data_IF_340643565346
#
_entry.id   IF_340643565346
#
_cell.length_a   1.000
_cell.length_b   1.000
_cell.length_c   1.000
_cell.angle_alpha   90.00
_cell.angle_beta   90.00
_cell.angle_gamma   90.00
#
_symmetry.space_group_name_H-M   'P 1'
#
loop_
_entity.id
_entity.type
_entity.pdbx_description
1 polymer ?
#
# COMPACT_ATOMS: atom_id res chain seq x y z
N UNK A 1 13.81 15.50 -7.29
CA UNK A 1 13.42 13.96 -8.08
C UNK A 1 12.06 13.77 -8.15
N UNK A 2 11.62 13.13 -9.01
CA UNK A 2 10.03 13.01 -9.56
C UNK A 2 9.87 11.26 -8.52
N UNK A 3 9.00 10.95 -7.81
CA UNK A 3 8.79 10.16 -7.02
C UNK A 3 8.67 9.00 -7.63
N UNK A 4 8.63 8.62 -8.91
CA UNK A 4 8.51 7.31 -10.15
C UNK A 4 10.08 7.28 -9.72
N UNK A 5 11.17 7.97 -10.00
CA UNK A 5 12.79 7.65 -10.09
C UNK A 5 12.88 7.35 -8.70
N UNK A 6 12.65 7.46 -7.72
CA UNK A 6 12.81 6.99 -6.15
C UNK A 6 12.63 5.62 -5.94
N UNK A 7 11.62 5.47 -6.68
CA UNK A 7 10.65 3.71 -6.30
C UNK A 7 10.90 2.85 -7.72
N UNK A 8 11.72 3.30 -8.67
CA UNK A 8 12.52 2.57 -9.48
C UNK A 8 14.23 2.22 -9.08
N UNK A 9 14.82 3.11 -8.00
CA UNK A 9 16.12 2.82 -7.12
C UNK A 9 16.15 1.47 -6.83
N UNK A 10 16.98 0.76 -6.73
CA UNK A 10 17.55 -0.67 -6.55
C UNK A 10 17.56 -0.90 -4.72
N UNK A 11 17.61 -0.04 -4.59
CA UNK A 11 17.75 0.09 -2.48
C UNK A 11 16.91 0.45 -2.21
N UNK A 12 15.46 1.27 -2.79
CA UNK A 12 14.41 1.63 -2.51
C UNK A 12 13.42 0.18 -2.78
N UNK A 13 13.58 -0.44 -4.07
CA UNK A 13 13.24 -1.84 -4.68
C UNK A 13 13.27 -2.86 -3.15
N UNK A 14 14.46 -3.08 -2.91
CA UNK A 14 14.61 -4.06 -2.04
C UNK A 14 14.71 -4.00 -0.44
N UNK A 15 14.50 -2.28 0.01
CA UNK A 15 13.69 -2.38 1.27
C UNK A 15 12.30 -2.16 1.26
N UNK A 16 11.61 -2.17 0.04
CA UNK A 16 10.04 -2.23 -0.01
C UNK A 16 9.66 -3.99 -0.11
N UNK A 17 10.61 -4.73 -0.33
CA UNK A 17 10.24 -5.85 -0.78
C UNK A 17 10.83 -6.79 0.95
N UNK A 18 11.96 -6.47 0.98
CA UNK A 18 12.24 -6.46 2.59
C UNK A 18 11.10 -6.46 3.65
N UNK A 19 10.41 -5.35 3.65
CA UNK A 19 9.45 -4.73 4.42
C UNK A 19 8.23 -5.03 4.45
N UNK A 20 7.89 -5.59 2.81
CA UNK A 20 6.87 -6.17 2.40
C UNK A 20 6.73 -7.71 3.41
N UNK A 21 7.63 -7.96 2.76
CA UNK A 21 8.11 -9.75 3.57
C UNK A 21 7.82 -9.59 4.95
N UNK A 22 8.52 -8.73 5.63
CA UNK A 22 8.29 -8.44 7.26
C UNK A 22 7.32 -8.68 7.61
N UNK A 23 6.24 -7.24 7.03
CA UNK A 23 4.74 -6.89 7.78
C UNK A 23 3.83 -8.33 7.01
N UNK A 24 4.45 -8.93 6.26
CA UNK A 24 3.81 -10.31 5.75
C UNK A 24 3.74 -11.81 6.21
N UNK A 25 4.79 -11.76 7.22
CA UNK A 25 5.36 -13.09 8.27
C UNK A 25 4.47 -12.19 9.67
N UNK A 26 4.69 -10.75 10.00
CA UNK A 26 4.30 -10.80 11.39
C UNK A 26 2.81 -10.45 11.64
N UNK A 27 1.98 -9.53 10.64
CA UNK A 27 0.89 -8.99 10.87
C UNK A 27 0.08 -9.13 10.14
N UNK A 28 0.06 -9.62 8.58
CA UNK A 28 -0.63 -8.94 7.38
C UNK A 28 -0.33 -10.44 6.43
N UNK A 29 -0.47 -11.83 6.39
CA UNK A 29 -0.48 -13.02 5.57
C UNK A 29 -0.99 -12.48 4.02
N UNK A 30 -2.08 -11.52 4.23
CA UNK A 30 -2.21 -11.69 2.56
C UNK A 30 -1.43 -9.94 1.76
N UNK A 31 -0.50 -9.79 2.86
CA UNK A 31 -0.18 -8.36 1.80
C UNK A 31 0.62 -8.31 0.89
N UNK A 32 0.42 -7.48 -0.26
CA UNK A 32 1.02 -7.63 -1.90
C UNK A 32 2.12 -6.63 -1.63
N UNK A 33 2.99 -6.57 -2.53
CA UNK A 33 4.13 -5.50 -2.64
C UNK A 33 3.61 -4.45 -3.18
N UNK A 34 2.69 -4.37 -4.26
CA UNK A 34 2.02 -3.44 -4.64
C UNK A 34 0.98 -2.44 -3.93
N UNK A 35 0.42 -3.32 -2.68
CA UNK A 35 -0.46 -2.59 -1.67
C UNK A 35 1.06 -1.84 -1.07
N UNK A 36 1.88 -2.33 -0.78
CA UNK A 36 2.88 -1.68 0.32
C UNK A 36 3.65 -0.12 -0.60
N UNK A 37 3.68 -0.49 -1.84
CA UNK A 37 4.47 0.40 -2.88
C UNK A 37 3.27 1.78 -3.22
N UNK A 38 1.81 1.14 -3.32
CA UNK A 38 0.82 2.24 -3.20
C UNK A 38 0.69 2.92 -1.82
N UNK A 39 1.10 2.57 -0.60
CA UNK A 39 0.64 2.83 0.35
C UNK A 39 1.68 3.64 0.58
N UNK A 40 2.98 3.78 0.19
CA UNK A 40 4.03 4.63 0.47
C UNK A 40 3.79 5.64 -0.79
N UNK A 41 3.26 5.44 -2.05
CA UNK A 41 3.12 6.79 -2.87
C UNK A 41 1.99 7.50 -2.59
N UNK A 42 1.35 7.19 -2.60
CA UNK A 42 -0.27 7.80 -2.16
C UNK A 42 -0.71 7.99 -0.84
N UNK A 43 -0.22 7.23 -0.21
CA UNK A 43 -0.33 7.63 1.65
C UNK A 43 0.44 8.66 1.99
N UNK A 44 1.60 8.26 2.37
CA UNK A 44 3.20 7.94 3.30
C UNK A 44 3.75 9.62 2.40
N UNK A 45 4.19 9.21 0.83
CA UNK A 45 5.14 9.91 0.22
C UNK A 45 3.95 11.29 -0.47
N UNK A 46 2.59 11.04 -0.05
CA UNK A 46 1.78 12.03 -0.80
C UNK A 46 1.93 13.60 -0.24
N UNK A 47 2.04 13.25 1.20
CA UNK A 47 2.38 14.77 2.22
C UNK A 47 3.36 14.80 2.05
N UNK A 48 4.20 14.35 1.86
CA UNK A 48 5.94 14.31 1.89
C UNK A 48 7.00 14.06 0.79
N UNK A 49 6.99 15.18 0.98
CA UNK A 49 8.45 15.17 -0.20
C UNK A 49 9.27 14.53 0.25
N UNK A 50 10.18 13.62 -1.10
CA UNK A 50 11.30 12.58 -0.81
C UNK A 50 12.33 13.21 -1.61
N UNK A 51 13.61 13.46 -0.85
CA UNK A 51 14.46 14.65 -1.33
C UNK A 51 15.91 13.14 -1.90
N UNK A 52 15.71 12.57 -1.27
CA UNK A 52 17.02 11.37 -1.59
C UNK A 52 16.69 10.39 -1.33
N UNK A 53 17.10 9.15 -1.47
CA UNK A 53 16.99 7.48 -1.65
C UNK A 53 17.00 7.21 -0.03
N UNK A 54 18.01 7.52 0.60
CA UNK A 54 18.14 6.79 2.37
C UNK A 54 16.80 7.97 2.98
N UNK A 55 15.97 8.88 2.91
CA UNK A 55 15.24 9.33 3.74
C UNK A 55 14.34 8.30 3.27
N UNK A 56 13.71 8.05 1.82
CA UNK A 56 12.88 6.96 1.12
C UNK A 56 12.89 5.23 2.14
N UNK A 57 13.71 4.50 1.93
CA UNK A 57 14.59 3.92 2.71
C UNK A 57 13.84 3.80 4.26
N UNK A 58 14.62 4.84 4.82
CA UNK A 58 14.13 5.43 6.30
C UNK A 58 12.55 5.06 6.48
N UNK A 59 11.66 5.78 5.46
CA UNK A 59 10.47 6.13 5.90
C UNK A 59 9.66 4.46 5.56
N UNK A 60 10.40 3.75 4.70
CA UNK A 60 9.87 2.16 4.56
C UNK A 60 9.95 1.47 5.40
N UNK A 61 11.32 1.57 5.87
CA UNK A 61 11.98 0.72 7.40
C UNK A 61 10.74 1.16 8.56
N UNK A 62 10.57 2.27 8.70
CA UNK A 62 9.74 2.54 9.92
C UNK A 62 8.18 2.82 9.76
N UNK A 63 7.66 1.90 8.44
CA UNK A 63 6.33 1.58 8.32
C UNK A 63 5.96 0.88 9.18
N UNK A 64 4.66 1.04 9.81
CA UNK A 64 4.28 0.13 10.72
C UNK A 64 2.88 -0.60 10.16
N UNK A 65 2.62 -1.85 10.22
CA UNK A 65 1.21 -2.22 9.73
C UNK A 65 -0.15 -1.74 9.93
N UNK A 66 -0.58 -0.83 11.18
CA UNK A 66 -1.59 0.34 11.28
C UNK A 66 -1.99 1.25 10.79
N UNK A 67 -0.77 1.67 10.01
CA UNK A 67 -0.53 2.37 8.14
C UNK A 67 -0.79 1.94 7.43
N UNK A 68 -0.64 1.08 7.11
CA UNK A 68 -0.97 -0.42 5.89
C UNK A 68 -2.07 -0.39 6.01
N UNK A 69 -2.87 -0.81 6.88
CA UNK A 69 -4.46 -1.03 7.31
C UNK A 69 -5.21 -0.03 7.01
N UNK A 70 -4.46 0.89 7.51
CA UNK A 70 -5.53 2.53 7.47
C UNK A 70 -5.79 2.74 5.91
N UNK A 71 -4.30 2.40 5.24
CA UNK A 71 -4.89 3.23 3.96
C UNK A 71 -5.21 1.64 3.31
N UNK A 72 -4.90 0.37 3.81
CA UNK A 72 -6.06 -0.89 2.47
C UNK A 72 -7.66 -0.56 2.91
N UNK A 73 -7.83 0.14 4.24
CA UNK A 73 -9.00 0.37 4.61
C UNK A 73 -9.96 1.44 4.26
N UNK A 74 -8.84 2.25 3.83
CA UNK A 74 -9.37 4.09 3.50
C UNK A 74 -9.80 3.74 1.76
N UNK A 75 -8.85 2.46 1.07
CA UNK A 75 -8.78 2.22 -0.40
C UNK A 75 -10.20 1.29 -0.47
N UNK A 76 -10.76 0.75 0.21
CA UNK A 76 -11.99 -0.61 0.70
C UNK A 76 -13.41 0.25 0.70
N UNK A 77 -13.65 1.38 1.65
CA UNK A 77 -14.16 2.49 1.48
C UNK A 77 -14.42 3.31 -0.08
N UNK A 78 -13.44 4.19 -0.16
CA UNK A 78 -13.47 5.05 -1.78
C UNK A 78 -14.27 3.51 -2.40
N UNK A 79 -13.45 2.42 -2.87
CA UNK A 79 -13.89 1.81 -3.95
C UNK A 79 -15.04 0.94 -3.61
N UNK A 80 -15.78 0.80 -2.59
CA UNK A 80 -17.20 0.75 -1.87
C UNK A 80 -18.27 1.67 -2.57
N UNK A 81 -17.73 3.08 -1.76
CA UNK A 81 -18.11 4.28 -2.37
C UNK A 81 -18.98 4.76 -4.06
N UNK A 82 -17.10 4.04 -4.93
CA UNK A 82 -17.52 4.37 -6.15
C UNK A 82 -18.24 3.02 -6.92
N UNK A 83 -19.12 1.91 -5.87
CA UNK A 83 -19.27 0.52 -6.69
C UNK A 83 -21.01 1.23 -6.67
N UNK A 84 -21.73 1.07 -7.76
CA UNK A 84 -22.91 0.70 -7.97
C UNK A 84 -23.83 -0.03 -6.58
N UNK A 85 -24.56 0.08 -5.87
CA UNK A 85 -25.27 -0.76 -5.08
C UNK A 85 -25.41 -1.95 -5.02
N UNK A 86 -25.61 -1.95 -6.80
CA UNK A 86 -26.45 -3.81 -6.67
C UNK A 86 -25.11 -4.40 -6.77
N UNK A 87 -23.48 -3.86 -7.13
CA UNK A 87 -22.67 -4.86 -7.41
C UNK A 87 -22.10 -4.84 -5.88
N UNK A 88 -22.17 -4.04 -4.69
CA UNK A 88 -21.86 -3.87 -3.29
C UNK A 88 -22.87 -5.24 -2.66
N UNK A 89 -24.63 -4.97 -3.18
CA UNK A 89 -25.42 -6.23 -2.93
C UNK A 89 -24.77 -7.51 -3.30
N UNK A 90 -24.34 -7.81 -4.84
CA UNK A 90 -23.86 -9.55 -5.38
C UNK A 90 -22.72 -9.48 -4.15
N UNK A 91 -21.74 -8.78 -4.10
CA UNK A 91 -20.61 -8.84 -3.24
C UNK A 91 -20.87 -9.41 -1.49
N UNK A 92 -21.96 -8.86 -1.32
CA UNK A 92 -22.77 -8.85 -0.03
C UNK A 92 -23.42 -10.55 -0.10
N UNK A 93 -23.71 -10.79 -0.71
CA UNK A 93 -24.77 -12.09 -1.09
C UNK A 93 -23.78 -12.91 -1.25
N UNK A 94 -23.08 -13.05 -2.12
CA UNK A 94 -22.01 -14.28 -2.19
C UNK A 94 -21.75 -14.36 -3.64
N UNK A 95 -22.28 -13.55 -4.48
CA UNK A 95 -22.58 -13.69 -5.71
C UNK A 95 -21.24 -13.34 -6.41
N UNK A 96 -20.33 -13.88 -6.54
CA UNK A 96 -19.14 -13.83 -7.14
C UNK A 96 -19.33 -14.83 -8.31
N UNK A 97 -19.86 -13.88 -9.91
CA UNK A 97 -19.86 -14.22 -10.93
C UNK A 97 -18.59 -14.98 -11.08
N UNK A 98 -18.57 -16.26 -11.31
CA UNK A 98 -18.00 -16.79 -12.06
C UNK A 98 -16.96 -16.84 -13.92
#
# INVERSE_FOLDING_TARGET
>A
MNQENIVNDKDVRLALTLKTSQLKREQIKNLTYQQVVKTMKEFVWKQKTVRHVHDAINDIMSLQAATVVAYLSYCAIEKGSSMGLDKIEGVMRGDLDE
#
